data_IF_522005939289
#
_entry.id   IF_522005939289
#
_cell.length_a   1.000
_cell.length_b   1.000
_cell.length_c   1.000
_cell.angle_alpha   90.00
_cell.angle_beta   90.00
_cell.angle_gamma   90.00
#
_symmetry.space_group_name_H-M   'P 1'
#
loop_
_entity.id
_entity.type
_entity.pdbx_description
1 polymer ?
#
# COMPACT_ATOMS: atom_id res chain seq x y z
N UNK A 1 -3.45 47.12 -0.24
CA UNK A 1 -3.22 47.41 -1.41
C UNK A 1 -4.25 47.45 -2.99
N UNK A 2 -4.87 47.74 -2.99
CA UNK A 2 -5.89 47.32 -4.64
C UNK A 2 -4.65 47.04 -5.53
N UNK A 3 -4.93 45.94 -5.98
CA UNK A 3 -3.73 45.16 -7.19
C UNK A 3 -4.63 45.96 -8.73
N UNK A 4 -3.53 45.99 -9.13
CA UNK A 4 -4.43 46.35 -10.64
C UNK A 4 -4.79 45.64 -11.70
N UNK A 5 -5.21 45.49 -12.46
CA UNK A 5 -5.89 44.64 -13.34
C UNK A 5 -4.72 43.99 -14.42
N UNK A 6 -3.33 44.88 -14.54
CA UNK A 6 -2.44 44.54 -15.30
C UNK A 6 -1.35 43.60 -14.35
N UNK A 7 -1.26 43.86 -13.44
CA UNK A 7 -0.96 42.71 -11.97
C UNK A 7 -1.49 41.34 -12.02
N UNK A 8 -3.17 41.84 -11.81
CA UNK A 8 -3.78 40.57 -11.83
C UNK A 8 -3.44 39.97 -13.18
N UNK A 9 -3.65 40.17 -14.07
CA UNK A 9 -3.16 39.34 -15.61
C UNK A 9 -2.07 38.66 -15.26
N UNK A 10 -1.03 39.51 -15.06
CA UNK A 10 0.34 39.02 -15.39
C UNK A 10 0.66 38.12 -14.62
N UNK A 11 0.38 38.14 -12.96
CA UNK A 11 0.25 36.70 -12.26
C UNK A 11 -0.68 35.93 -12.10
N UNK A 12 -1.66 35.76 -13.27
CA UNK A 12 -2.74 34.62 -14.33
C UNK A 12 -2.22 34.23 -14.76
N UNK A 13 -1.29 35.02 -15.96
CA UNK A 13 -0.11 34.05 -17.16
C UNK A 13 0.95 33.43 -16.05
N UNK A 14 1.55 33.79 -15.03
CA UNK A 14 2.50 33.45 -14.49
C UNK A 14 1.87 32.00 -13.98
N UNK A 15 0.37 31.75 -13.03
CA UNK A 15 -0.41 30.61 -12.59
C UNK A 15 -0.36 29.95 -13.98
N UNK A 16 -0.82 30.10 -14.89
CA UNK A 16 -1.05 28.91 -16.06
C UNK A 16 0.28 28.68 -16.95
N UNK A 17 1.19 29.15 -16.85
CA UNK A 17 2.26 28.79 -17.38
C UNK A 17 2.46 27.43 -17.37
N UNK A 18 2.81 26.60 -18.22
CA UNK A 18 3.15 25.21 -18.42
C UNK A 18 4.25 24.49 -17.46
N UNK A 19 5.31 25.09 -17.36
CA UNK A 19 5.92 24.50 -16.14
C UNK A 19 5.38 24.75 -14.78
N UNK A 20 4.58 25.67 -14.84
CA UNK A 20 3.92 25.59 -13.34
C UNK A 20 2.76 24.81 -13.20
N UNK A 21 2.45 24.76 -13.89
CA UNK A 21 1.00 23.64 -14.36
C UNK A 21 1.16 22.39 -14.24
N UNK A 22 2.05 21.80 -14.56
CA UNK A 22 2.61 20.59 -14.34
C UNK A 22 3.15 20.30 -12.85
N UNK A 23 4.19 21.24 -12.15
CA UNK A 23 4.44 21.20 -11.39
C UNK A 23 3.24 20.82 -9.99
N UNK A 24 2.71 21.74 -10.18
CA UNK A 24 0.92 21.42 -9.48
C UNK A 24 0.39 20.25 -9.93
N UNK A 25 0.47 19.35 -10.81
CA UNK A 25 0.28 18.26 -11.14
C UNK A 25 0.76 16.83 -10.43
N UNK A 26 2.08 17.09 -11.02
CA UNK A 26 3.38 16.21 -9.96
C UNK A 26 3.28 15.99 -8.80
N UNK A 27 2.75 17.70 -8.03
CA UNK A 27 2.96 17.84 -6.53
C UNK A 27 1.26 16.64 -6.29
N UNK A 28 0.56 16.86 -6.80
CA UNK A 28 -0.64 16.79 -6.57
C UNK A 28 -0.87 14.67 -6.78
N UNK A 29 -0.35 14.02 -8.10
CA UNK A 29 -0.15 12.82 -8.14
C UNK A 29 1.03 12.30 -7.27
N UNK A 30 1.97 12.54 -6.62
CA UNK A 30 2.99 12.44 -5.75
C UNK A 30 2.26 12.47 -4.41
N UNK A 31 1.02 13.35 -3.72
CA UNK A 31 0.24 13.33 -3.06
C UNK A 31 -0.45 12.50 -2.63
N UNK A 32 -1.59 11.96 -3.79
CA UNK A 32 -2.33 11.06 -3.97
C UNK A 32 -1.32 9.51 -3.88
N UNK A 33 -0.50 9.51 -4.40
CA UNK A 33 0.56 8.27 -4.61
C UNK A 33 0.97 8.24 -3.07
N UNK A 34 1.06 8.58 -1.90
CA UNK A 34 2.12 8.73 -1.34
C UNK A 34 0.42 8.66 0.21
N UNK A 35 -0.76 8.82 0.28
CA UNK A 35 -1.76 8.53 0.55
C UNK A 35 -2.22 7.40 0.90
N UNK A 36 -2.10 6.87 -1.32
CA UNK A 36 -2.74 5.72 -1.46
C UNK A 36 -1.44 4.43 -0.68
N UNK A 37 -0.85 4.68 -0.69
CA UNK A 37 0.97 4.07 -0.50
C UNK A 37 0.67 3.79 1.43
N UNK A 38 0.07 4.60 2.01
CA UNK A 38 -0.12 4.87 3.53
C UNK A 38 -1.72 3.85 3.69
N UNK A 39 -2.70 4.04 3.03
CA UNK A 39 -4.14 3.45 2.94
C UNK A 39 -3.92 1.65 2.96
N UNK A 40 -2.92 1.79 1.80
CA UNK A 40 -2.63 0.23 1.68
C UNK A 40 -1.62 -0.47 2.65
N UNK A 41 -0.85 -0.31 2.90
CA UNK A 41 0.21 -0.42 4.06
C UNK A 41 -0.85 -0.39 5.21
N UNK A 42 -1.30 0.30 5.84
CA UNK A 42 -2.05 -0.08 6.93
C UNK A 42 -3.20 -1.24 7.03
N UNK A 43 -3.80 -1.63 5.61
CA UNK A 43 -5.05 -2.80 5.45
C UNK A 43 -4.42 -3.86 4.83
N UNK A 44 -2.83 -3.93 4.93
CA UNK A 44 -2.11 -5.10 4.28
C UNK A 44 -1.98 -5.63 5.59
N UNK A 45 -2.18 -7.57 5.57
CA UNK A 45 -1.99 -7.96 6.49
C UNK A 45 -0.40 -8.55 6.92
N UNK A 46 -0.24 -8.39 8.40
CA UNK A 46 1.44 -8.76 8.66
C UNK A 46 1.09 -10.42 9.04
N UNK A 47 1.88 -11.01 8.39
CA UNK A 47 1.82 -12.75 9.29
C UNK A 47 3.07 -12.60 10.73
N UNK A 48 2.99 -13.65 11.48
CA UNK A 48 3.72 -13.97 12.50
C UNK A 48 4.89 -14.06 12.06
N UNK A 49 5.67 -14.54 10.65
CA UNK A 49 7.10 -14.60 10.41
C UNK A 49 7.24 -16.02 10.15
N UNK A 50 8.85 -16.46 9.46
CA UNK A 50 9.16 -18.19 9.58
C UNK A 50 9.71 -17.98 10.38
N UNK A 51 8.92 -20.12 10.82
CA UNK A 51 9.36 -20.35 11.86
C UNK A 51 10.15 -21.99 11.56
N UNK A 52 11.09 -22.11 12.42
CA UNK A 52 11.51 -23.62 12.33
C UNK A 52 11.43 -24.57 13.14
N UNK A 53 11.17 -25.84 12.99
CA UNK A 53 10.88 -26.56 14.05
C UNK A 53 11.75 -27.05 14.56
N UNK A 54 12.10 -26.95 15.88
CA UNK A 54 13.28 -27.42 16.48
C UNK A 54 13.24 -29.14 17.00
N UNK A 55 15.03 -29.19 16.05
CA UNK A 55 14.94 -31.06 16.37
C UNK A 55 15.50 -30.97 17.49
N UNK A 56 15.51 -32.42 18.18
CA UNK A 56 16.67 -33.02 19.01
C UNK A 56 16.80 -34.24 18.42
N UNK A 57 18.16 -34.49 18.16
CA UNK A 57 18.96 -35.62 17.36
C UNK A 57 17.83 -36.56 16.44
N UNK A 58 17.08 -37.28 16.93
CA UNK A 58 16.24 -38.36 16.01
C UNK A 58 14.42 -37.48 16.40
N UNK A 59 13.92 -36.55 16.62
CA UNK A 59 12.77 -36.53 16.57
C UNK A 59 12.38 -35.01 16.69
N UNK A 60 11.31 -33.83 16.39
CA UNK A 60 10.45 -32.67 16.69
C UNK A 60 11.27 -32.49 18.07
N UNK A 61 11.70 -31.67 18.80
CA UNK A 61 10.96 -30.95 19.97
C UNK A 61 9.91 -30.38 20.53
N UNK A 62 9.31 -31.45 21.13
CA UNK A 62 7.53 -30.62 22.28
C UNK A 62 7.93 -29.77 23.23
N UNK A 63 6.57 -29.17 23.31
CA UNK A 63 6.48 -28.77 24.61
C UNK A 63 6.28 -29.70 25.97
N UNK A 64 6.55 -30.06 27.17
CA UNK A 64 6.49 -31.13 27.99
C UNK A 64 5.84 -30.52 28.70
N UNK A 65 5.45 -29.28 28.98
CA UNK A 65 4.16 -28.99 30.04
C UNK A 65 3.10 -27.52 29.69
N UNK A 66 2.53 -27.45 30.27
CA UNK A 66 1.95 -25.83 30.15
C UNK A 66 1.02 -26.25 28.57
N UNK A 67 -0.13 -25.01 28.40
CA UNK A 67 -0.79 -24.76 27.32
C UNK A 67 -0.65 -25.20 26.54
N UNK A 68 0.45 -24.95 25.56
CA UNK A 68 1.15 -25.73 24.69
C UNK A 68 1.58 -27.23 24.36
N UNK A 69 1.50 -27.86 25.66
CA UNK A 69 2.27 -29.64 25.46
C UNK A 69 1.87 -30.06 24.42
N UNK A 70 2.53 -30.71 24.01
CA UNK A 70 2.94 -32.11 22.79
C UNK A 70 2.72 -31.23 21.67
N UNK A 71 2.97 -29.64 21.29
CA UNK A 71 2.93 -29.18 20.30
C UNK A 71 4.57 -29.07 19.87
N UNK A 72 5.35 -29.12 18.59
CA UNK A 72 6.26 -28.72 17.92
C UNK A 72 6.98 -27.84 18.76
N UNK A 73 7.71 -27.07 19.35
CA UNK A 73 8.75 -26.26 19.57
C UNK A 73 9.22 -25.45 18.57
N UNK A 74 8.76 -24.23 17.74
CA UNK A 74 9.48 -23.09 16.78
C UNK A 74 10.20 -22.62 17.36
N UNK A 75 11.71 -22.20 16.60
CA UNK A 75 12.57 -21.00 16.52
C UNK A 75 11.70 -20.40 15.44
N UNK A 76 11.86 -18.73 15.57
CA UNK A 76 11.21 -17.68 14.69
C UNK A 76 13.17 -17.62 14.19
N UNK A 77 12.52 -17.51 13.01
CA UNK A 77 13.80 -17.55 11.59
C UNK A 77 13.85 -15.78 11.30
N UNK A 78 12.84 -15.63 11.11
CA UNK A 78 12.27 -14.60 10.27
C UNK A 78 10.95 -13.59 10.38
N UNK A 79 11.14 -12.41 10.63
CA UNK A 79 9.89 -11.81 10.96
C UNK A 79 8.59 -11.68 10.00
N UNK A 80 7.37 -11.59 9.87
CA UNK A 80 6.74 -11.62 8.96
C UNK A 80 6.62 -9.82 8.51
N UNK A 81 5.64 -9.92 7.80
CA UNK A 81 5.53 -8.48 7.02
C UNK A 81 5.48 -7.94 5.71
N UNK A 82 6.86 -8.82 5.06
CA UNK A 82 7.55 -8.78 3.78
C UNK A 82 6.34 -8.09 2.94
N UNK A 83 5.10 -8.65 3.03
CA UNK A 83 4.24 -8.09 1.83
C UNK A 83 3.35 -6.45 2.42
N UNK A 84 4.11 -6.36 3.63
CA UNK A 84 3.21 -4.97 3.75
C UNK A 84 4.77 -4.16 3.41
N UNK A 85 5.99 -4.01 3.87
CA UNK A 85 7.05 -3.65 3.64
C UNK A 85 7.31 -3.69 1.96
N UNK A 86 6.72 -4.23 1.24
CA UNK A 86 7.42 -4.17 -0.30
C UNK A 86 6.47 -3.49 -1.05
N UNK A 87 5.19 -2.65 -0.56
CA UNK A 87 4.43 -1.95 -0.93
C UNK A 87 5.43 -0.09 -1.12
N UNK A 88 5.50 0.08 -2.68
CA UNK A 88 6.36 1.12 -2.97
C UNK A 88 5.62 2.17 -4.07
N UNK A 89 5.98 3.40 -3.67
CA UNK A 89 5.17 4.31 -4.93
C UNK A 89 6.26 4.91 -5.44
N UNK A 90 5.99 4.53 -6.92
CA UNK A 90 6.97 5.88 -7.92
C UNK A 90 6.36 6.93 -8.12
N UNK A 91 8.05 7.95 -8.38
CA UNK A 91 7.84 9.52 -7.72
C UNK A 91 6.59 9.47 -9.45
N UNK A 92 6.02 10.79 -9.32
CA UNK A 92 4.94 11.37 -10.05
C UNK A 92 5.88 11.95 -11.35
N UNK A 93 5.35 11.61 -12.70
CA UNK A 93 5.99 11.66 -13.73
C UNK A 93 4.85 12.09 -14.68
N UNK A 94 5.46 12.80 -16.07
CA UNK A 94 4.55 13.18 -16.97
C UNK A 94 4.72 12.24 -18.22
N UNK A 95 3.75 11.84 -18.96
CA UNK A 95 3.16 10.51 -19.50
C UNK A 95 2.03 11.08 -20.98
N UNK A 96 2.64 11.67 -21.84
CA UNK A 96 1.96 12.40 -22.83
C UNK A 96 1.29 13.56 -21.95
N UNK A 97 -0.03 13.49 -21.75
CA UNK A 97 -0.92 14.58 -21.71
C UNK A 97 -1.18 14.06 -20.18
N UNK A 98 -0.76 13.34 -19.71
CA UNK A 98 -1.32 12.48 -18.81
C UNK A 98 -0.69 12.22 -17.03
N UNK A 99 -0.69 12.58 -16.08
CA UNK A 99 0.59 12.54 -14.65
C UNK A 99 0.01 11.38 -14.02
N UNK A 100 1.63 10.53 -14.33
CA UNK A 100 1.13 9.40 -13.30
C UNK A 100 2.08 9.21 -12.23
N UNK A 101 1.09 8.44 -11.51
CA UNK A 101 2.48 7.98 -10.39
C UNK A 101 1.78 6.52 -9.96
N UNK A 102 2.87 5.19 -9.83
CA UNK A 102 2.20 4.44 -9.98
C UNK A 102 2.67 3.40 -8.30
N UNK A 103 1.64 2.96 -7.29
CA UNK A 103 1.62 2.31 -6.03
C UNK A 103 1.40 0.72 -6.28
N UNK A 104 2.88 0.28 -6.15
CA UNK A 104 3.24 -1.53 -6.26
C UNK A 104 3.43 -2.00 -5.56
N UNK A 105 3.44 -3.77 -5.44
CA UNK A 105 4.26 -4.44 -4.66
C UNK A 105 4.13 -5.75 -5.58
N UNK A 106 5.75 -5.78 -5.66
CA UNK A 106 6.25 -6.98 -6.59
C UNK A 106 6.20 -8.41 -6.06
N UNK A 107 6.21 -8.34 -4.39
CA UNK A 107 5.85 -9.81 -3.62
C UNK A 107 4.75 -11.12 -4.39
N UNK A 108 5.45 -12.00 -5.21
CA UNK A 108 4.94 -12.71 -6.09
C UNK A 108 3.87 -13.22 -5.40
N UNK A 109 3.31 -13.39 -3.84
CA UNK A 109 2.21 -14.08 -3.58
C UNK A 109 0.61 -12.91 -3.61
N UNK A 110 1.14 -11.61 -3.28
CA UNK A 110 0.63 -10.42 -3.55
C UNK A 110 -0.95 -10.94 -3.85
N UNK A 111 -1.18 -10.88 -5.01
CA UNK A 111 -2.54 -11.30 -5.87
C UNK A 111 -3.10 -12.36 -5.00
N UNK A 112 -2.84 -13.27 -4.13
CA UNK A 112 -3.68 -13.97 -3.84
C UNK A 112 -3.84 -13.60 -1.96
N UNK A 113 -3.51 -12.85 -2.03
CA UNK A 113 -3.48 -12.48 -0.52
C UNK A 113 -4.63 -11.08 -1.37
N UNK A 114 -4.61 -10.06 -1.82
CA UNK A 114 -5.41 -9.40 -2.58
C UNK A 114 -6.81 -9.74 -2.56
N UNK A 115 -6.74 -11.26 -3.81
CA UNK A 115 -7.96 -11.88 -4.32
C UNK A 115 -8.51 -12.93 -3.71
N UNK A 116 -7.67 -13.58 -2.88
CA UNK A 116 -7.81 -14.56 -2.62
C UNK A 116 -7.41 -15.88 -3.70
N UNK A 117 -7.13 -17.23 -3.13
CA UNK A 117 -6.94 -18.27 -3.99
C UNK A 117 -7.68 -19.95 -3.52
N UNK A 118 -7.49 -20.65 -4.03
CA UNK A 118 -7.71 -22.15 -4.19
C UNK A 118 -7.05 -23.22 -3.73
N UNK A 119 -7.52 -24.26 -2.81
CA UNK A 119 -6.61 -24.68 -2.13
C UNK A 119 -7.15 -26.05 -2.16
N UNK A 120 -5.93 -27.14 -2.35
CA UNK A 120 -6.52 -28.48 -2.32
C UNK A 120 -6.92 -29.25 -1.25
N UNK A 121 -8.04 -29.24 -0.65
CA UNK A 121 -8.88 -29.63 0.37
C UNK A 121 -7.67 -31.19 0.61
N UNK A 122 -7.59 -31.56 1.98
CA UNK A 122 -6.86 -32.64 1.99
C UNK A 122 -5.58 -32.81 2.51
N UNK A 123 -4.93 -31.72 1.65
CA UNK A 123 -3.27 -31.63 1.64
C UNK A 123 -2.94 -31.19 3.11
N UNK A 124 -1.65 -31.91 3.65
CA UNK A 124 -1.26 -31.71 4.58
C UNK A 124 0.08 -30.87 4.35
N UNK A 125 0.17 -29.89 5.19
CA UNK A 125 0.85 -28.64 4.95
C UNK A 125 1.65 -28.95 6.48
N UNK A 126 3.10 -29.02 6.38
CA UNK A 126 4.10 -29.69 7.18
C UNK A 126 4.19 -28.04 7.57
N UNK A 127 4.56 -27.22 7.33
CA UNK A 127 5.29 -25.73 8.04
C UNK A 127 4.01 -24.95 8.52
N UNK A 128 2.61 -25.78 8.70
CA UNK A 128 1.40 -25.49 9.11
C UNK A 128 1.36 -26.34 10.72
N UNK A 129 1.74 -27.59 10.11
CA UNK A 129 1.05 -28.55 11.31
C UNK A 129 -0.07 -29.27 10.89
N UNK A 130 -1.13 -28.64 9.66
CA UNK A 130 -2.17 -28.59 9.46
C UNK A 130 -2.46 -29.19 8.33
N UNK A 131 -3.97 -29.55 8.25
CA UNK A 131 -4.72 -30.28 6.74
C UNK A 131 -5.14 -29.21 6.89
N UNK A 132 -5.17 -28.32 5.18
CA UNK A 132 -6.33 -27.27 4.39
C UNK A 132 -7.56 -28.37 4.26
N UNK A 133 -8.50 -27.23 4.82
CA UNK A 133 -9.94 -27.82 5.22
C UNK A 133 -10.79 -26.74 4.21
N UNK A 134 -10.76 -25.39 3.84
CA UNK A 134 -11.29 -24.63 3.07
C UNK A 134 -11.25 -24.90 1.57
N UNK A 135 -11.99 -25.01 0.82
CA UNK A 135 -11.45 -25.32 -0.98
C UNK A 135 -11.02 -23.92 -1.54
N UNK A 136 -11.92 -22.63 -0.71
CA UNK A 136 -11.41 -21.24 -1.25
C UNK A 136 -10.96 -20.36 -0.23
N UNK A 137 -10.16 -19.52 0.05
CA UNK A 137 -9.10 -18.84 0.79
C UNK A 137 -9.79 -17.58 0.25
N UNK A 138 -10.74 -16.39 1.31
CA UNK A 138 -10.92 -15.35 0.18
C UNK A 138 -9.61 -14.40 0.62
N UNK A 139 -9.83 -13.32 -0.28
CA UNK A 139 -8.89 -12.51 -0.40
C UNK A 139 -9.52 -10.89 0.72
N UNK A 140 -8.39 -10.25 0.96
CA UNK A 140 -7.95 -9.17 1.86
C UNK A 140 -8.78 -7.30 1.04
N UNK A 141 -8.92 -7.87 0.12
CA UNK A 141 -8.81 -6.49 -0.83
C UNK A 141 -8.07 -5.43 -0.34
N UNK A 142 -6.82 -5.39 0.01
CA UNK A 142 -6.09 -4.19 0.62
C UNK A 142 -5.80 -3.24 -0.62
N UNK A 143 -5.69 -3.36 -1.61
CA UNK A 143 -5.28 -1.91 -2.50
C UNK A 143 -6.88 -1.79 -3.20
N UNK A 144 -7.47 -2.74 -3.75
CA UNK A 144 -8.94 -2.54 -3.87
C UNK A 144 -10.03 -1.27 -3.06
N UNK A 145 -9.81 -1.95 -2.12
CA UNK A 145 -10.81 -0.86 -0.63
C UNK A 145 -9.78 0.31 -0.49
N UNK A 146 -8.43 0.51 -0.84
CA UNK A 146 -7.66 1.42 -0.84
C UNK A 146 -7.49 2.86 -1.90
N UNK A 147 -8.11 2.10 -2.70
CA UNK A 147 -8.53 2.76 -4.26
C UNK A 147 -9.51 3.26 -4.01
N UNK A 148 -10.20 2.52 -3.73
CA UNK A 148 -11.95 3.27 -3.66
C UNK A 148 -12.05 4.18 -2.26
N UNK A 149 -11.47 4.33 -1.41
CA UNK A 149 -11.27 5.28 -0.45
C UNK A 149 -10.81 5.97 -1.13
N UNK A 150 -9.45 6.06 -1.52
CA UNK A 150 -8.84 7.25 -2.69
C UNK A 150 -9.28 8.01 -3.65
N UNK A 151 -10.48 7.54 -4.28
CA UNK A 151 -10.96 7.67 -5.63
C UNK A 151 -12.05 8.77 -4.91
N UNK A 152 -12.78 8.13 -3.68
CA UNK A 152 -13.84 9.52 -2.70
C UNK A 152 -12.73 10.42 -2.49
N UNK A 153 -11.68 10.31 -1.61
CA UNK A 153 -11.38 11.68 -1.44
C UNK A 153 -10.80 12.21 -2.33
N UNK A 154 -10.33 11.56 -3.84
CA UNK A 154 -9.32 12.60 -4.22
C UNK A 154 -9.75 13.86 -5.34
N UNK A 155 -11.45 14.29 -5.68
CA UNK A 155 -11.77 15.61 -5.43
C UNK A 155 -11.47 16.51 -4.92
N UNK A 156 -11.81 16.28 -3.33
CA UNK A 156 -11.73 17.63 -2.64
C UNK A 156 -10.33 17.41 -2.08
N UNK A 157 -9.38 16.81 -2.60
CA UNK A 157 -7.85 16.35 -2.16
C UNK A 157 -7.34 17.46 -3.18
N UNK A 158 -7.77 17.85 -4.23
CA UNK A 158 -7.38 18.04 -5.70
C UNK A 158 -7.68 19.62 -5.31
N UNK A 159 -9.19 19.89 -5.50
CA UNK A 159 -9.83 20.83 -5.46
C UNK A 159 -8.81 21.96 -4.21
N UNK A 160 -8.73 21.20 -3.16
CA UNK A 160 -7.83 22.23 -2.08
C UNK A 160 -6.49 22.65 -2.56
N UNK A 161 -5.93 21.64 -3.15
CA UNK A 161 -4.51 21.93 -3.72
C UNK A 161 -4.82 23.12 -4.66
N UNK A 162 -5.51 22.78 -5.55
CA UNK A 162 -5.69 23.99 -6.64
C UNK A 162 -6.21 25.04 -5.94
N UNK A 163 -7.14 25.19 -5.63
CA UNK A 163 -7.50 26.69 -4.61
C UNK A 163 -5.87 27.08 -3.51
N UNK A 164 -5.25 26.39 -3.14
CA UNK A 164 -4.03 26.93 -2.36
C UNK A 164 -3.17 27.42 -3.13
N UNK A 165 -2.92 26.97 -4.39
CA UNK A 165 -2.08 27.14 -5.04
C UNK A 165 -2.68 28.23 -6.27
N UNK A 166 -3.83 29.04 -6.32
CA UNK A 166 -4.01 30.20 -6.79
C UNK A 166 -3.78 31.24 -5.71
N UNK A 167 -4.29 30.72 -4.67
CA UNK A 167 -4.34 31.94 -3.50
C UNK A 167 -3.11 32.53 -3.61
N UNK A 168 -1.82 31.52 -3.31
CA UNK A 168 -0.39 31.76 -2.98
C UNK A 168 -0.14 32.56 -4.43
N UNK A 169 -0.60 32.09 -6.07
CA UNK A 169 -0.25 33.05 -6.93
C UNK A 169 -0.64 34.38 -6.43
N UNK A 170 -1.89 34.78 -6.31
CA UNK A 170 -2.24 35.63 -6.18
C UNK A 170 -2.40 37.12 -4.83
N UNK A 171 -0.79 36.01 -3.82
CA UNK A 171 -0.63 36.67 -2.58
C UNK A 171 -1.89 36.97 -1.98
N UNK A 172 -3.06 36.07 -1.79
CA UNK A 172 -3.81 35.97 -0.51
C UNK A 172 -3.68 34.50 0.33
#
# INVERSE_FOLDING_TARGET
>A
MSITLREFSAKLHTLSDQANSEMLMLRCANELAARMLRKVRKKTPVGAGEFEPVRTAERYARYKSGKRKGQIKLKKLRPGGNLRRNWEATPAHMQGTACVANVHNNTKYAPYVEYGHRQNVGQFVPALGKRLVKPWVKGTHMMRNSHDEMKKEAPSLLARRVSQYIRRGLNE
#
